data_IF_640141061074
#
_entry.id   IF_640141061074
#
_cell.length_a   1.000
_cell.length_b   1.000
_cell.length_c   1.000
_cell.angle_alpha   90.00
_cell.angle_beta   90.00
_cell.angle_gamma   90.00
#
_symmetry.space_group_name_H-M   'P 1'
#
loop_
_entity.id
_entity.type
_entity.pdbx_description
1 polymer ?
#
# COMPACT_ATOMS: atom_id res chain seq x y z
N UNK A 1 -38.13 -8.95 -35.48
CA UNK A 1 -36.53 -9.19 -35.62
C UNK A 1 -35.50 -8.73 -34.49
N UNK A 2 -35.12 -10.17 -34.26
CA UNK A 2 -33.99 -10.52 -33.08
C UNK A 2 -32.83 -9.96 -33.34
N UNK A 3 -32.35 -9.10 -32.63
CA UNK A 3 -30.76 -9.12 -32.54
C UNK A 3 -29.77 -8.22 -30.99
N UNK A 4 -28.87 -9.19 -30.64
CA UNK A 4 -28.16 -8.86 -29.42
C UNK A 4 -28.08 -8.91 -28.11
N UNK A 5 -28.01 -9.93 -27.02
CA UNK A 5 -27.34 -10.09 -26.02
C UNK A 5 -25.78 -9.67 -25.56
N UNK A 6 -25.78 -8.78 -25.06
CA UNK A 6 -24.87 -8.89 -24.27
C UNK A 6 -24.97 -8.32 -22.60
N UNK A 7 -25.08 -9.39 -21.56
CA UNK A 7 -24.22 -10.47 -20.79
C UNK A 7 -22.65 -9.50 -20.71
N UNK A 8 -22.54 -9.82 -19.36
CA UNK A 8 -21.03 -9.16 -18.72
C UNK A 8 -20.65 -7.41 -19.28
N UNK A 9 -21.06 -6.79 -17.54
CA UNK A 9 -20.20 -6.20 -16.69
C UNK A 9 -20.20 -6.53 -15.42
N UNK A 10 -19.77 -7.60 -14.68
CA UNK A 10 -17.77 -7.51 -14.58
C UNK A 10 -18.27 -6.39 -13.60
N UNK A 11 -18.05 -7.80 -12.35
CA UNK A 11 -17.65 -7.04 -11.00
C UNK A 11 -16.35 -5.96 -10.69
N UNK A 12 -16.55 -5.32 -9.71
CA UNK A 12 -15.22 -4.68 -9.39
C UNK A 12 -15.43 -3.10 -9.34
N UNK A 13 -15.43 -2.27 -8.92
CA UNK A 13 -14.78 -2.09 -7.36
C UNK A 13 -15.74 -1.43 -6.10
N UNK A 14 -16.02 -2.76 -5.27
CA UNK A 14 -16.00 -2.45 -3.97
C UNK A 14 -14.78 -1.30 -3.17
N UNK A 15 -14.83 -0.20 -3.76
CA UNK A 15 -13.69 0.71 -3.25
C UNK A 15 -14.60 1.60 -2.13
N UNK A 16 -15.46 1.17 -1.30
CA UNK A 16 -15.97 1.62 -0.14
C UNK A 16 -15.43 0.77 0.94
N UNK A 17 -14.56 1.26 1.98
CA UNK A 17 -14.09 1.41 3.00
C UNK A 17 -12.64 1.45 3.39
N UNK A 18 -12.14 2.98 2.62
CA UNK A 18 -10.70 3.59 3.11
C UNK A 18 -11.42 4.95 3.10
N UNK A 19 -12.00 5.45 4.12
CA UNK A 19 -12.52 6.72 4.26
C UNK A 19 -11.15 7.83 3.85
N UNK A 20 -11.62 8.40 3.12
CA UNK A 20 -10.63 9.79 2.98
C UNK A 20 -11.15 10.70 4.41
N UNK A 21 -10.27 9.72 5.72
CA UNK A 21 -9.60 10.24 6.98
C UNK A 21 -8.36 10.86 6.48
N UNK A 22 -8.69 12.11 6.54
CA UNK A 22 -7.70 13.32 7.30
C UNK A 22 -6.03 12.67 7.26
N UNK A 23 -5.32 12.58 6.07
CA UNK A 23 -3.75 14.22 6.57
C UNK A 23 -3.19 14.09 7.89
N UNK A 24 -3.32 12.51 8.29
CA UNK A 24 -2.45 12.15 9.17
C UNK A 24 -1.28 11.16 8.96
N UNK A 25 -0.38 11.79 8.47
CA UNK A 25 1.18 10.66 8.51
C UNK A 25 1.11 9.39 9.45
N UNK A 26 0.37 8.23 9.34
CA UNK A 26 0.14 7.22 10.15
C UNK A 26 1.89 6.82 11.24
N UNK A 27 2.66 7.39 10.54
CA UNK A 27 4.23 7.54 11.16
C UNK A 27 4.84 8.95 10.97
N UNK A 28 5.02 8.79 12.37
CA UNK A 28 5.88 10.32 12.93
C UNK A 28 7.67 10.17 12.07
N UNK A 29 7.90 10.60 11.27
CA UNK A 29 9.11 10.88 10.47
C UNK A 29 10.65 11.03 11.49
N UNK A 30 10.40 11.94 12.85
CA UNK A 30 10.84 11.80 13.60
C UNK A 30 11.82 10.88 14.33
N UNK A 31 10.41 9.83 14.49
CA UNK A 31 10.78 8.37 15.39
C UNK A 31 11.92 7.85 14.60
N UNK A 32 12.39 7.20 15.70
CA UNK A 32 13.52 5.91 15.31
C UNK A 32 12.83 4.70 14.31
N UNK A 33 12.96 4.41 13.20
CA UNK A 33 12.59 3.11 12.43
C UNK A 33 12.68 2.00 13.85
N UNK A 34 13.77 1.71 14.59
CA UNK A 34 13.53 1.03 16.09
C UNK A 34 12.23 1.12 16.65
N UNK A 35 11.82 2.22 16.94
CA UNK A 35 10.78 2.78 17.93
C UNK A 35 9.41 2.67 17.27
N UNK A 36 9.50 2.26 15.92
CA UNK A 36 8.47 2.50 14.97
C UNK A 36 7.72 1.12 15.56
N UNK A 37 6.18 1.34 16.11
CA UNK A 37 5.14 0.09 15.91
C UNK A 37 5.19 -0.75 14.93
N UNK A 38 4.90 -1.81 14.31
CA UNK A 38 4.32 -2.99 13.40
C UNK A 38 3.33 -1.69 12.64
N UNK A 39 2.38 -1.30 12.52
CA UNK A 39 1.80 -0.20 11.80
C UNK A 39 2.48 0.98 10.99
N UNK A 40 3.15 1.72 12.02
CA UNK A 40 3.58 2.52 11.72
C UNK A 40 5.13 2.15 10.74
N UNK A 41 5.66 1.03 11.06
CA UNK A 41 6.42 0.78 10.19
C UNK A 41 6.18 -0.16 8.80
N UNK A 42 4.78 -0.41 8.70
CA UNK A 42 4.31 -0.63 7.57
C UNK A 42 3.77 0.29 6.85
N UNK A 43 3.12 1.71 7.06
CA UNK A 43 2.89 3.11 6.74
C UNK A 43 3.87 3.31 6.12
N UNK A 44 4.98 3.58 7.02
CA UNK A 44 6.32 4.20 6.42
C UNK A 44 6.86 3.35 5.13
N UNK A 45 7.33 1.92 5.27
CA UNK A 45 7.66 1.26 4.14
C UNK A 45 6.31 1.27 2.80
N UNK A 46 5.57 1.42 2.52
CA UNK A 46 4.45 1.05 2.04
C UNK A 46 4.43 2.33 1.19
N UNK A 47 4.69 3.80 1.81
CA UNK A 47 4.77 5.22 1.45
C UNK A 47 6.19 5.43 0.79
N UNK A 48 7.28 4.39 1.11
CA UNK A 48 8.66 4.84 0.89
C UNK A 48 8.93 3.85 -0.70
N UNK A 49 8.01 2.59 -0.69
CA UNK A 49 8.14 2.19 -1.89
C UNK A 49 6.99 2.84 -3.01
N UNK A 50 6.61 3.72 -2.55
CA UNK A 50 5.67 4.32 -4.00
C UNK A 50 6.48 5.44 -4.29
N UNK A 51 7.98 6.05 -3.71
CA UNK A 51 8.84 6.75 -4.49
C UNK A 51 9.41 6.41 -5.66
N UNK A 52 8.94 7.14 -7.08
CA UNK A 52 9.57 6.50 -7.93
C UNK A 52 11.25 6.72 -8.02
N UNK A 53 11.83 7.59 -7.29
CA UNK A 53 13.09 8.05 -7.34
C UNK A 53 14.09 6.89 -6.06
N UNK A 54 13.82 6.03 -5.47
CA UNK A 54 14.34 4.92 -5.08
C UNK A 54 15.04 3.36 -6.21
N UNK A 55 16.15 3.14 -5.75
CA UNK A 55 16.63 2.35 -6.51
C UNK A 55 16.01 1.33 -6.43
N UNK A 56 16.32 0.61 -7.46
CA UNK A 56 15.79 -0.87 -7.29
C UNK A 56 16.10 -2.31 -6.00
N UNK A 57 17.61 -1.99 -5.67
CA UNK A 57 18.21 -2.32 -4.67
C UNK A 57 17.54 -2.26 -3.51
N UNK A 58 17.34 -0.84 -3.33
CA UNK A 58 16.61 -0.25 -2.42
C UNK A 58 14.91 -0.67 -1.58
N UNK A 59 14.39 -0.67 -3.05
CA UNK A 59 13.24 -1.20 -3.21
C UNK A 59 13.19 -2.81 -2.72
N UNK A 60 13.78 -3.46 -3.41
CA UNK A 60 13.79 -4.85 -3.02
C UNK A 60 14.09 -5.29 -1.58
N UNK A 61 15.18 -4.27 -1.06
CA UNK A 61 15.45 -4.45 0.54
C UNK A 61 14.04 -3.94 1.36
N UNK A 62 13.28 -2.78 1.39
CA UNK A 62 12.58 -2.64 1.74
C UNK A 62 10.80 -3.58 1.51
N UNK A 63 10.80 -3.92 0.39
CA UNK A 63 10.09 -5.10 0.41
C UNK A 63 10.42 -5.98 1.45
N UNK A 64 11.47 -6.99 1.58
CA UNK A 64 11.95 -8.27 1.86
C UNK A 64 11.93 -7.73 3.73
N UNK A 65 11.87 -6.40 4.02
CA UNK A 65 12.21 -5.79 5.54
C UNK A 65 10.66 -5.70 5.70
N UNK A 66 9.95 -5.60 5.18
CA UNK A 66 8.24 -5.27 5.24
C UNK A 66 7.49 -6.68 5.19
N UNK A 67 7.96 -7.48 4.21
CA UNK A 67 7.36 -9.05 4.82
C UNK A 67 7.62 -9.83 5.59
N UNK A 68 9.35 -9.56 6.33
CA UNK A 68 9.87 -9.88 7.35
C UNK A 68 9.18 -9.28 8.90
N UNK A 69 8.60 -8.11 8.69
CA UNK A 69 7.93 -7.84 9.91
C UNK A 69 6.20 -8.42 9.61
N UNK A 70 6.02 -9.17 8.92
CA UNK A 70 4.44 -9.23 8.42
C UNK A 70 3.63 -8.14 7.73
N UNK A 71 4.22 -7.04 7.45
CA UNK A 71 3.34 -5.97 6.21
C UNK A 71 3.15 -6.79 5.44
N UNK A 72 1.81 -6.72 4.54
CA UNK A 72 1.09 -6.84 3.05
C UNK A 72 1.85 -5.98 2.34
N UNK A 73 2.98 -6.44 1.83
CA UNK A 73 4.06 -6.17 0.96
C UNK A 73 3.71 -5.03 -0.48
N UNK A 74 4.30 -3.98 -0.76
CA UNK A 74 3.56 -3.21 -1.62
C UNK A 74 3.50 -3.74 -3.17
N UNK A 75 2.33 -4.02 -3.73
CA UNK A 75 2.58 -4.31 -4.96
C UNK A 75 2.65 -3.96 -6.24
#
# INVERSE_FOLDING_TARGET
>A
MFKKVAMGAALALALVAGGCESTKSKYDPDKPLDKMSKEEWCSFYTFYLTNPDISDASRASANKQMHTRGCPGHA
#
